data_IF_218675791392
#
_entry.id   IF_218675791392
#
_cell.length_a   1.000
_cell.length_b   1.000
_cell.length_c   1.000
_cell.angle_alpha   90.00
_cell.angle_beta   90.00
_cell.angle_gamma   90.00
#
_symmetry.space_group_name_H-M   'P 1'
#
loop_
_entity.id
_entity.type
_entity.pdbx_description
1 polymer ?
#
# COMPACT_ATOMS: atom_id res chain seq x y z
N UNK A 1 -14.28 24.23 10.43
CA UNK A 1 -14.32 23.57 9.09
C UNK A 1 -13.23 22.41 9.45
N UNK A 2 -13.74 21.59 9.36
CA UNK A 2 -12.36 19.94 9.95
C UNK A 2 -11.86 19.79 8.69
N UNK A 3 -10.61 19.92 8.28
CA UNK A 3 -10.09 19.67 6.68
C UNK A 3 -10.35 17.94 6.36
N UNK A 4 -10.57 17.84 5.05
CA UNK A 4 -10.92 16.28 4.58
C UNK A 4 -10.06 15.57 5.13
N UNK A 5 -10.02 14.35 5.38
CA UNK A 5 -9.15 13.53 5.64
C UNK A 5 -8.18 13.26 4.48
N UNK A 6 -7.07 13.34 3.93
CA UNK A 6 -6.73 12.74 2.86
C UNK A 6 -5.94 11.29 3.20
N UNK A 7 -6.07 10.84 1.95
CA UNK A 7 -6.02 9.20 2.07
C UNK A 7 -5.49 8.46 0.34
N UNK A 8 -4.50 8.28 0.78
CA UNK A 8 -3.59 7.97 -0.58
C UNK A 8 -3.99 6.26 -0.69
N UNK A 9 -4.40 6.10 -2.03
CA UNK A 9 -4.71 4.79 -2.40
C UNK A 9 -3.10 4.12 -3.35
N UNK A 10 -2.22 3.57 -3.02
CA UNK A 10 -1.44 2.80 -3.74
C UNK A 10 -1.23 0.93 -4.54
N UNK A 11 -2.12 0.98 -5.59
CA UNK A 11 -2.62 -0.28 -6.06
C UNK A 11 -1.91 -0.69 -7.10
N UNK A 12 -1.00 -1.97 -6.44
CA UNK A 12 -0.35 -3.02 -7.42
C UNK A 12 -0.97 -4.00 -8.36
N UNK A 13 -2.24 -3.83 -8.76
CA UNK A 13 -2.84 -4.84 -9.60
C UNK A 13 -2.62 -4.67 -11.14
N UNK A 14 -2.47 -5.54 -11.92
CA UNK A 14 -1.85 -5.54 -13.27
C UNK A 14 -3.46 -5.32 -14.12
N UNK A 15 -4.62 -5.61 -13.48
CA UNK A 15 -6.31 -5.86 -14.45
C UNK A 15 -6.69 -5.01 -13.87
N UNK A 16 -6.96 -4.16 -15.21
CA UNK A 16 -7.95 -3.48 -14.57
C UNK A 16 -9.46 -4.08 -14.12
N UNK A 17 -9.91 -3.98 -13.30
CA UNK A 17 -11.15 -4.30 -13.07
C UNK A 17 -11.24 -5.33 -12.58
N UNK A 18 -10.28 -5.98 -11.88
CA UNK A 18 -9.50 -7.28 -11.28
C UNK A 18 -10.05 -7.59 -10.01
N UNK A 19 -10.70 -8.17 -8.80
CA UNK A 19 -11.54 -8.65 -7.76
C UNK A 19 -10.36 -7.19 -6.92
N UNK A 20 -8.82 -7.18 -6.82
CA UNK A 20 -8.39 -6.26 -6.27
C UNK A 20 -8.94 -4.70 -6.50
N UNK A 21 -8.73 -4.70 -7.83
CA UNK A 21 -9.53 -3.31 -8.21
C UNK A 21 -10.76 -2.77 -7.46
N UNK A 22 -11.70 -3.60 -7.96
CA UNK A 22 -13.21 -3.13 -7.56
C UNK A 22 -13.26 -3.50 -6.23
N UNK A 23 -12.27 -4.23 -4.91
CA UNK A 23 -12.26 -3.70 -3.69
C UNK A 23 -11.24 -2.32 -3.32
N UNK A 24 -10.31 -2.01 -4.08
CA UNK A 24 -10.16 -0.27 -4.12
C UNK A 24 -11.60 0.53 -4.36
N UNK A 25 -12.23 0.10 -5.56
CA UNK A 25 -12.96 0.96 -6.54
C UNK A 25 -14.20 1.09 -4.88
N UNK A 26 -14.80 0.18 -4.19
CA UNK A 26 -15.64 0.36 -3.05
C UNK A 26 -15.41 1.02 -2.23
N UNK A 27 -13.99 0.60 -1.57
CA UNK A 27 -13.45 1.56 -0.08
C UNK A 27 -12.97 2.64 -0.49
N UNK A 28 -12.70 3.41 -1.80
CA UNK A 28 -12.96 4.74 -2.21
C UNK A 28 -14.13 5.37 -1.95
N UNK A 29 -15.01 4.42 -2.92
CA UNK A 29 -16.81 5.23 -2.93
C UNK A 29 -16.88 5.43 -1.40
N UNK A 30 -16.93 4.04 -0.78
CA UNK A 30 -17.26 5.11 0.83
C UNK A 30 -16.40 5.63 1.28
N UNK A 31 -15.10 6.25 1.20
CA UNK A 31 -14.22 7.45 1.55
C UNK A 31 -14.88 8.60 1.01
N UNK A 32 -15.02 8.51 0.06
CA UNK A 32 -15.36 9.81 -0.46
C UNK A 32 -17.03 10.38 -0.39
N UNK A 33 -17.37 9.39 0.32
CA UNK A 33 -19.26 9.30 0.71
C UNK A 33 -19.20 9.73 1.90
N UNK A 34 -18.19 9.55 2.66
CA UNK A 34 -17.72 9.84 4.20
C UNK A 34 -16.95 11.15 4.49
N UNK A 35 -17.07 11.74 2.89
CA UNK A 35 -15.91 13.20 2.87
C UNK A 35 -14.63 13.29 3.22
N UNK A 36 -13.46 12.29 2.71
CA UNK A 36 -12.32 12.01 3.00
C UNK A 36 -11.99 12.50 1.27
N UNK A 37 -10.85 13.25 1.02
CA UNK A 37 -10.27 13.29 -0.37
C UNK A 37 -8.81 12.04 -0.85
N UNK A 38 -9.68 11.40 -1.93
CA UNK A 38 -8.75 10.62 -2.20
C UNK A 38 -7.78 10.69 -3.07
N UNK A 39 -6.80 10.07 -3.00
CA UNK A 39 -5.60 10.27 -4.21
C UNK A 39 -5.85 8.61 -4.65
N UNK A 40 -5.59 8.34 -5.79
CA UNK A 40 -5.13 6.81 -6.35
C UNK A 40 -3.80 6.98 -6.91
N UNK A 41 -3.42 6.09 -7.14
CA UNK A 41 -1.95 5.68 -8.01
C UNK A 41 -2.36 4.22 -8.11
N UNK A 42 -2.23 3.74 -9.44
CA UNK A 42 -2.23 2.57 -10.33
C UNK A 42 -0.59 2.24 -10.22
N UNK A 43 0.41 1.25 -9.88
CA UNK A 43 1.35 1.26 -10.29
C UNK A 43 1.79 0.67 -11.61
N UNK A 44 1.04 -0.15 -12.20
CA UNK A 44 0.43 -0.33 -13.50
C UNK A 44 1.22 0.88 -14.42
N UNK A 45 0.16 1.83 -13.58
CA UNK A 45 0.72 3.17 -14.66
C UNK A 45 1.58 4.28 -14.38
N UNK A 46 2.33 4.06 -13.42
CA UNK A 46 3.10 5.36 -12.72
C UNK A 46 4.11 4.82 -12.80
N UNK A 47 5.16 5.73 -13.28
CA UNK A 47 6.45 5.69 -13.62
C UNK A 47 7.48 6.14 -12.70
N UNK A 48 7.65 4.48 -12.53
CA UNK A 48 9.04 4.35 -11.21
C UNK A 48 9.88 3.36 -11.84
N UNK A 49 11.30 3.24 -11.77
CA UNK A 49 12.18 2.39 -12.09
C UNK A 49 12.44 1.45 -11.18
N UNK A 50 13.36 0.38 -10.82
CA UNK A 50 13.57 -0.57 -10.06
C UNK A 50 14.86 0.41 -9.15
N UNK A 51 14.60 -0.74 -8.12
CA UNK A 51 15.65 0.37 -6.97
C UNK A 51 17.35 -0.29 -7.64
N UNK A 52 18.34 0.58 -8.04
CA UNK A 52 19.53 0.18 -8.16
C UNK A 52 20.10 -0.09 -7.19
N UNK A 53 19.83 -0.43 -5.76
CA UNK A 53 20.51 -0.99 -4.53
C UNK A 53 21.63 0.04 -4.07
N UNK A 54 21.79 1.16 -4.97
CA UNK A 54 23.13 1.85 -4.73
C UNK A 54 22.90 2.58 -3.25
N UNK A 55 21.98 2.65 -2.39
CA UNK A 55 22.30 3.02 -1.02
C UNK A 55 22.29 4.39 -0.95
N UNK A 56 22.36 5.29 -1.65
CA UNK A 56 22.61 7.19 -1.91
C UNK A 56 21.48 7.65 -0.55
N UNK A 57 20.34 7.19 -0.85
CA UNK A 57 19.15 7.48 -0.29
C UNK A 57 19.17 7.44 1.27
N UNK A 58 20.04 6.59 1.87
CA UNK A 58 20.24 6.34 2.90
C UNK A 58 21.00 6.81 3.47
N UNK A 59 22.07 7.73 3.42
CA UNK A 59 23.16 8.34 3.54
C UNK A 59 22.97 9.63 4.61
N UNK A 60 22.04 10.31 4.27
CA UNK A 60 21.98 11.47 5.01
C UNK A 60 21.37 11.34 6.54
N UNK A 61 20.83 11.32 7.86
CA UNK A 61 20.43 10.66 8.74
C UNK A 61 18.97 12.16 8.60
N UNK A 62 17.89 11.79 9.89
CA UNK A 62 17.19 12.78 9.92
C UNK A 62 15.96 11.85 9.56
N UNK A 63 14.55 12.76 10.10
CA UNK A 63 13.05 11.84 10.18
C UNK A 63 12.56 11.53 8.45
N UNK A 64 13.06 12.69 7.49
CA UNK A 64 12.50 12.62 6.05
C UNK A 64 12.51 11.66 5.50
N UNK A 65 12.04 10.68 4.74
CA UNK A 65 12.86 9.84 3.79
C UNK A 65 13.65 10.45 2.46
N UNK A 66 14.99 10.01 2.87
CA UNK A 66 16.29 10.20 1.61
C UNK A 66 15.81 10.65 0.03
N UNK A 67 16.74 11.66 -0.55
CA UNK A 67 16.42 11.53 -1.82
C UNK A 67 17.29 10.36 -2.86
N UNK A 68 16.23 10.00 -3.63
CA UNK A 68 17.05 8.90 -4.62
C UNK A 68 17.60 9.72 -5.68
N UNK A 69 18.72 8.75 -6.31
CA UNK A 69 19.10 9.39 -7.57
C UNK A 69 18.54 9.23 -8.76
N UNK A 70 17.72 8.75 -8.87
CA UNK A 70 17.01 8.13 -9.83
C UNK A 70 15.88 9.39 -9.84
N UNK A 71 15.67 10.02 -10.82
CA UNK A 71 14.57 10.91 -11.07
C UNK A 71 13.62 10.50 -11.89
N UNK A 72 12.63 10.16 -11.34
CA UNK A 72 11.67 9.44 -11.90
C UNK A 72 9.88 9.79 -10.71
N UNK A 73 9.03 9.41 -11.26
CA UNK A 73 7.48 9.22 -10.45
C UNK A 73 7.77 9.04 -8.97
N UNK A 74 8.94 8.49 -8.53
CA UNK A 74 9.10 8.32 -6.77
C UNK A 74 8.89 9.54 -6.18
N UNK A 75 9.59 9.95 -6.45
CA UNK A 75 9.36 11.44 -5.83
C UNK A 75 8.44 12.40 -5.53
N UNK A 76 7.55 12.25 -6.85
CA UNK A 76 6.02 13.01 -6.60
C UNK A 76 5.41 11.87 -5.76
N UNK A 77 5.72 10.73 -5.71
CA UNK A 77 5.01 9.45 -4.98
C UNK A 77 5.12 9.90 -3.23
N UNK A 78 6.43 9.75 -3.09
CA UNK A 78 7.00 10.23 -1.56
C UNK A 78 6.26 11.06 -1.07
N UNK A 79 6.21 12.15 -1.76
CA UNK A 79 5.74 13.29 -1.54
C UNK A 79 3.81 13.61 -0.95
N UNK A 80 3.28 12.64 -1.96
CA UNK A 80 1.89 11.98 -1.95
C UNK A 80 1.63 11.46 -0.49
N UNK A 81 2.90 10.47 -0.55
CA UNK A 81 3.07 9.37 0.93
C UNK A 81 2.81 10.72 2.24
N UNK A 82 3.71 11.51 2.31
CA UNK A 82 4.23 12.11 3.40
C UNK A 82 3.12 13.59 3.56
N UNK A 83 2.08 13.55 2.62
CA UNK A 83 1.28 14.75 2.89
C UNK A 83 -0.04 14.03 2.81
N UNK A 84 -0.51 12.50 2.79
CA UNK A 84 -1.61 11.74 3.04
C UNK A 84 -1.66 11.23 5.10
N UNK A 85 -3.17 11.50 5.25
CA UNK A 85 -3.06 10.75 6.79
C UNK A 85 -3.53 9.84 7.03
N UNK A 86 -3.78 9.05 5.53
CA UNK A 86 -3.99 7.35 6.00
C UNK A 86 -3.92 6.12 4.44
N UNK A 87 -3.52 5.42 4.26
CA UNK A 87 -3.83 4.20 3.20
C UNK A 87 -4.32 3.59 3.02
N UNK A 88 -4.46 3.31 1.55
CA UNK A 88 -4.83 1.54 1.10
C UNK A 88 -3.71 1.46 0.20
N UNK A 89 -3.45 0.10 1.15
CA UNK A 89 -2.19 -0.96 0.05
C UNK A 89 -2.76 -1.61 -0.60
N UNK A 90 -2.70 -2.01 -1.16
CA UNK A 90 -3.48 -2.96 -2.29
C UNK A 90 -2.56 -4.06 -3.18
N UNK A 91 -2.59 -5.23 -3.36
CA UNK A 91 -2.04 -5.99 -4.50
C UNK A 91 -2.53 -7.05 -4.08
N UNK A 92 -2.78 -7.92 -5.63
CA UNK A 92 -3.19 -9.39 -5.36
C UNK A 92 -1.81 -10.47 -4.92
N UNK A 93 -2.21 -11.63 -4.74
CA UNK A 93 -0.79 -12.31 -4.28
C UNK A 93 -0.56 -12.74 -6.08
N UNK A 94 0.51 -13.39 -6.26
CA UNK A 94 0.91 -13.48 -7.22
C UNK A 94 2.72 -13.96 -6.75
N UNK A 95 2.51 -15.99 -6.90
CA UNK A 95 3.63 -16.83 -6.66
C UNK A 95 3.85 -16.11 -5.30
N UNK A 96 2.41 -16.51 -4.50
CA UNK A 96 2.98 -16.17 -2.77
C UNK A 96 3.42 -15.04 -2.32
N UNK A 97 3.42 -14.01 -3.40
CA UNK A 97 4.02 -12.84 -3.02
C UNK A 97 2.73 -11.53 -3.44
N UNK A 98 3.09 -10.39 -3.46
CA UNK A 98 2.70 -9.30 -3.50
C UNK A 98 3.28 -9.74 -5.23
N UNK A 99 2.52 -8.69 -5.82
CA UNK A 99 2.58 -7.95 -7.50
C UNK A 99 3.98 -7.31 -7.37
N UNK A 100 4.91 -8.32 -8.87
CA UNK A 100 6.22 -7.26 -9.16
C UNK A 100 5.95 -5.59 -8.94
N UNK A 101 5.11 -5.18 -9.42
CA UNK A 101 4.71 -4.04 -9.76
C UNK A 101 4.89 -3.14 -8.21
N UNK A 102 3.95 -4.06 -6.75
CA UNK A 102 4.20 -3.48 -5.82
C UNK A 102 5.47 -3.70 -4.94
N UNK A 103 6.35 -4.80 -5.50
CA UNK A 103 6.92 -5.62 -4.76
C UNK A 103 8.59 -4.19 -5.33
N UNK A 104 8.20 -3.84 -6.59
CA UNK A 104 9.34 -2.47 -7.01
C UNK A 104 9.47 -1.28 -6.33
N UNK A 105 7.94 -1.22 -6.31
CA UNK A 105 7.34 0.21 -5.24
C UNK A 105 7.90 -0.19 -3.76
N UNK A 106 7.50 -1.05 -3.24
CA UNK A 106 8.59 -1.83 -2.17
C UNK A 106 10.00 -1.40 -1.76
N UNK A 107 10.55 -1.76 -3.09
CA UNK A 107 12.31 -1.89 -2.71
C UNK A 107 12.59 -0.13 -2.93
N UNK A 108 12.17 0.75 -3.32
CA UNK A 108 12.34 2.11 -3.94
C UNK A 108 11.89 2.56 -2.26
N UNK A 109 11.52 2.31 -1.18
CA UNK A 109 10.61 2.44 0.37
C UNK A 109 12.03 2.40 1.16
N UNK A 110 13.23 2.05 0.48
CA UNK A 110 14.49 1.75 1.26
C UNK A 110 14.89 3.09 1.20
N UNK A 111 14.73 4.66 0.96
CA UNK A 111 14.53 5.61 1.36
C UNK A 111 14.24 6.28 2.80
N UNK A 112 13.38 5.47 3.20
CA UNK A 112 12.84 5.27 4.60
C UNK A 112 13.37 4.73 5.78
N UNK A 113 14.75 4.71 5.35
CA UNK A 113 15.95 3.98 6.04
C UNK A 113 16.88 5.11 5.92
N UNK A 114 17.58 4.84 7.40
CA UNK A 114 18.89 5.83 7.43
C UNK A 114 20.19 4.91 7.81
N UNK A 115 20.48 4.19 6.45
CA UNK A 115 21.67 3.04 6.82
C UNK A 115 22.87 3.69 5.94
N UNK A 116 23.90 4.31 6.37
CA UNK A 116 25.12 4.86 5.72
C UNK A 116 26.53 3.72 6.40
N UNK A 117 27.41 3.61 5.30
CA UNK A 117 27.85 2.86 4.79
C UNK A 117 28.66 1.98 6.37
N UNK A 118 29.04 2.98 6.90
CA UNK A 118 29.68 2.11 7.81
C UNK A 118 28.77 1.52 9.41
N UNK A 119 27.41 1.37 8.86
CA UNK A 119 26.46 0.61 9.76
C UNK A 119 26.16 -0.78 9.01
N UNK A 120 26.25 -1.51 10.03
CA UNK A 120 25.85 -3.01 9.36
C UNK A 120 24.38 -3.62 9.06
N UNK A 121 23.00 -2.33 9.21
CA UNK A 121 21.98 -2.61 9.19
C UNK A 121 21.35 -0.96 9.53
N UNK A 122 20.14 -1.08 8.52
CA UNK A 122 19.23 -0.22 8.21
C UNK A 122 18.56 0.02 9.69
N UNK A 123 18.27 1.28 10.08
CA UNK A 123 17.60 2.00 10.88
C UNK A 123 16.40 2.39 10.42
N UNK A 124 14.80 2.59 10.83
CA UNK A 124 13.99 3.17 10.05
C UNK A 124 13.83 4.37 10.55
N UNK A 125 13.56 5.38 9.49
CA UNK A 125 13.05 7.13 9.94
C UNK A 125 11.83 7.51 10.22
N UNK A 126 11.16 6.38 10.42
CA UNK A 126 10.02 6.42 11.45
C UNK A 126 10.14 5.47 12.34
N UNK A 127 10.10 6.59 13.47
CA UNK A 127 10.45 5.33 14.52
C UNK A 127 9.34 5.88 15.66
N UNK A 128 8.65 6.86 15.79
CA UNK A 128 7.38 7.22 16.50
C UNK A 128 6.41 6.16 16.03
N UNK A 129 5.40 6.36 17.44
CA UNK A 129 4.03 5.45 17.51
C UNK A 129 3.78 6.10 15.95
N UNK A 130 2.59 4.79 15.10
CA UNK A 130 2.53 5.10 13.95
C UNK A 130 1.11 6.22 14.62
N UNK A 131 0.96 7.37 13.66
CA UNK A 131 -0.05 8.38 13.87
C UNK A 131 -1.53 8.06 12.05
N UNK A 132 -0.68 7.24 11.78
CA UNK A 132 -1.08 7.29 10.16
C UNK A 132 -1.80 5.67 9.74
N UNK A 133 -2.99 5.22 9.48
CA UNK A 133 -3.41 4.13 9.45
C UNK A 133 -3.59 4.12 8.22
N UNK A 134 -3.55 2.66 8.19
CA UNK A 134 -3.58 1.80 6.86
C UNK A 134 -4.56 0.57 6.39
N UNK A 135 -5.38 0.53 5.76
CA UNK A 135 -5.93 -0.69 4.96
C UNK A 135 -5.57 -1.61 4.17
N UNK A 136 -5.20 -2.86 4.45
CA UNK A 136 -4.75 -3.71 3.51
C UNK A 136 -5.70 -4.14 3.03
N UNK A 137 -5.30 -4.44 1.10
CA UNK A 137 -6.28 -5.14 0.37
C UNK A 137 -5.22 -6.31 -0.73
N UNK A 138 -5.68 -7.22 -0.52
CA UNK A 138 -5.38 -8.50 -0.97
C UNK A 138 -6.22 -9.43 -1.65
N UNK A 139 -6.04 -10.27 -2.80
CA UNK A 139 -6.67 -11.43 -3.33
C UNK A 139 -5.80 -12.66 -3.52
N UNK A 140 -6.65 -13.74 -3.92
CA UNK A 140 -5.71 -15.18 -3.90
C UNK A 140 -6.53 -16.00 -5.25
N UNK A 141 -5.96 -16.77 -6.00
CA UNK A 141 -6.57 -17.97 -6.54
C UNK A 141 -6.95 -19.13 -5.28
N UNK A 142 -6.64 -19.03 -4.39
CA UNK A 142 -6.81 -19.85 -2.93
C UNK A 142 -7.95 -19.42 -2.35
N UNK A 143 -8.66 -20.00 -1.19
CA UNK A 143 -9.67 -19.65 -0.36
C UNK A 143 -9.46 -18.89 0.36
N UNK A 144 -9.56 -18.03 0.65
CA UNK A 144 -9.45 -16.35 1.47
C UNK A 144 -8.54 -16.79 2.96
N UNK A 145 -8.83 -18.20 3.83
CA UNK A 145 -8.75 -18.39 5.01
C UNK A 145 -7.30 -19.08 4.39
N UNK A 146 -6.93 -20.20 3.90
CA UNK A 146 -5.90 -20.74 3.37
C UNK A 146 -4.79 -19.61 3.03
N UNK A 147 -5.23 -18.60 2.17
CA UNK A 147 -4.18 -17.85 0.94
C UNK A 147 -4.00 -16.55 2.15
N UNK A 148 -4.30 -16.39 3.45
CA UNK A 148 -4.15 -15.31 4.30
C UNK A 148 -3.09 -15.58 4.75
N UNK A 149 -3.22 -17.07 5.16
CA UNK A 149 -2.19 -17.80 6.16
C UNK A 149 -0.83 -18.31 5.37
N UNK A 150 -0.95 -18.73 4.14
CA UNK A 150 0.01 -19.73 3.48
C UNK A 150 0.85 -18.07 2.85
N UNK A 151 0.26 -17.31 2.18
CA UNK A 151 0.77 -16.24 1.70
C UNK A 151 1.33 -15.09 2.50
N UNK A 152 2.80 -14.52 1.65
CA UNK A 152 3.16 -13.60 2.21
C UNK A 152 2.66 -11.85 1.82
N UNK A 153 1.40 -11.87 0.93
CA UNK A 153 1.10 -10.64 0.23
C UNK A 153 0.55 -10.03 1.46
N UNK A 154 0.03 -10.22 2.36
CA UNK A 154 -0.51 -9.35 3.62
C UNK A 154 0.43 -8.97 4.15
N UNK A 155 1.42 -9.68 4.55
CA UNK A 155 2.63 -9.17 5.54
C UNK A 155 3.72 -8.18 4.63
N UNK A 156 3.63 -8.08 3.63
CA UNK A 156 4.55 -7.33 2.39
C UNK A 156 3.63 -5.97 2.43
N UNK A 157 2.46 -6.15 2.76
CA UNK A 157 1.87 -5.16 2.26
C UNK A 157 2.14 -4.48 4.05
N UNK A 158 1.90 -4.94 5.18
CA UNK A 158 1.89 -4.12 6.39
C UNK A 158 2.57 -3.81 6.31
N UNK A 159 4.19 -4.77 5.76
CA UNK A 159 5.93 -4.16 6.38
C UNK A 159 5.62 -2.63 5.64
N UNK A 160 4.99 -2.78 4.58
CA UNK A 160 5.15 -1.41 3.12
C UNK A 160 4.73 -0.36 4.11
N UNK A 161 3.19 -0.67 4.76
CA UNK A 161 2.71 0.46 5.54
C UNK A 161 3.60 0.63 7.09
N UNK A 162 4.42 -0.07 7.97
CA UNK A 162 4.92 0.21 8.94
C UNK A 162 6.30 0.90 8.19
N UNK A 163 6.86 0.87 7.18
CA UNK A 163 8.15 1.34 6.50
C UNK A 163 7.67 3.12 6.32
N UNK A 164 6.37 3.10 5.68
CA UNK A 164 6.34 4.66 5.95
C UNK A 164 5.60 5.37 7.07
N UNK A 165 5.30 4.51 8.19
CA UNK A 165 4.82 4.93 9.03
C UNK A 165 3.10 5.01 9.73
N UNK A 166 3.11 4.56 9.17
CA UNK A 166 1.53 4.10 9.31
C UNK A 166 1.36 2.15 9.86
N UNK A 167 0.01 2.13 10.77
CA UNK A 167 -0.48 1.33 11.52
C UNK A 167 -1.72 0.27 10.90
N UNK A 168 -1.80 -0.41 10.50
CA UNK A 168 -2.99 -1.39 9.65
C UNK A 168 -3.86 -1.35 11.16
N UNK A 169 -5.08 -0.98 10.34
CA UNK A 169 -6.55 -0.94 11.04
C UNK A 169 -7.09 -2.21 10.82
N UNK A 170 -6.81 -2.50 9.48
CA UNK A 170 -7.56 -3.64 8.83
C UNK A 170 -7.20 -4.39 7.80
N UNK A 171 -7.75 -5.75 7.24
CA UNK A 171 -7.13 -6.13 6.46
C UNK A 171 -8.77 -6.42 5.96
N UNK A 172 -8.73 -6.50 3.83
CA UNK A 172 -9.62 -7.65 3.02
C UNK A 172 -8.60 -8.02 2.30
N UNK A 173 -9.07 -9.51 2.54
CA UNK A 173 -8.27 -10.59 1.76
C UNK A 173 -9.34 -11.53 1.33
N UNK A 174 -9.49 -11.41 -0.11
CA UNK A 174 -10.95 -12.28 -0.86
C UNK A 174 -9.91 -13.22 -1.71
N UNK A 175 -10.60 -14.44 -1.64
CA UNK A 175 -10.09 -15.97 -1.74
C UNK A 175 -10.78 -16.09 -3.18
N UNK A 176 -10.46 -17.19 -3.83
CA UNK A 176 -11.30 -17.96 -5.05
C UNK A 176 -11.14 -16.45 -6.29
N UNK A 177 -10.25 -15.58 -6.47
CA UNK A 177 -10.31 -14.59 -7.28
C UNK A 177 -10.21 -15.02 -8.74
N UNK A 178 -10.08 -16.07 -9.01
CA UNK A 178 -9.80 -16.26 -10.73
C UNK A 178 -10.74 -17.57 -10.99
N UNK A 179 -11.73 -18.06 -10.19
CA UNK A 179 -12.66 -19.02 -10.22
C UNK A 179 -13.22 -18.67 -11.63
N UNK A 180 -13.76 -17.77 -12.18
CA UNK A 180 -14.32 -17.16 -13.16
C UNK A 180 -13.52 -16.13 -13.77
N UNK A 181 -13.85 -15.99 -15.37
CA UNK A 181 -12.97 -14.95 -16.45
C UNK A 181 -13.16 -13.23 -15.51
N UNK A 182 -14.36 -12.90 -15.65
CA UNK A 182 -14.99 -11.72 -15.15
C UNK A 182 -15.55 -11.67 -14.15
N UNK A 183 -14.55 -12.67 -12.92
CA UNK A 183 -15.45 -12.53 -11.36
C UNK A 183 -15.54 -11.11 -10.91
N UNK A 184 -16.83 -10.61 -10.07
CA UNK A 184 -17.31 -10.08 -9.26
C UNK A 184 -16.86 -10.24 -7.70
N UNK A 185 -16.63 -9.07 -7.09
CA UNK A 185 -16.37 -9.15 -5.61
C UNK A 185 -18.38 -9.74 -4.63
N UNK A 186 -17.73 -10.34 -3.99
CA UNK A 186 -19.22 -10.94 -3.30
C UNK A 186 -19.80 -9.84 -2.72
N UNK A 187 -20.93 -9.75 -2.04
CA UNK A 187 -21.69 -8.92 -1.92
C UNK A 187 -21.26 -8.76 0.06
N UNK A 188 -20.90 -10.14 0.77
CA UNK A 188 -19.95 -9.70 1.93
C UNK A 188 -18.61 -8.91 1.91
N UNK A 189 -18.37 -9.60 0.97
CA UNK A 189 -16.40 -8.84 0.37
C UNK A 189 -16.88 -6.84 0.10
N UNK A 190 -18.08 -6.96 -0.31
CA UNK A 190 -18.02 -5.44 -0.64
C UNK A 190 -18.91 -4.37 0.76
N UNK A 191 -19.44 -5.36 1.03
CA UNK A 191 -20.03 -4.66 2.78
C UNK A 191 -18.35 -4.42 3.84
N UNK A 192 -17.71 -5.62 3.60
CA UNK A 192 -16.34 -5.71 4.62
C UNK A 192 -15.50 -4.43 3.97
N UNK A 193 -15.49 -4.33 3.23
CA UNK A 193 -14.21 -3.23 2.22
C UNK A 193 -14.90 -1.77 2.61
N UNK A 194 -16.33 -1.40 2.55
CA UNK A 194 -16.88 -0.46 2.50
C UNK A 194 -16.67 -0.25 4.42
N UNK A 195 -17.43 -1.08 5.22
CA UNK A 195 -16.83 -0.87 6.86
C UNK A 195 -15.37 -1.15 7.50
N UNK A 196 -14.51 -1.45 6.15
CA UNK A 196 -12.90 -1.30 6.71
C UNK A 196 -12.26 0.12 6.47
N UNK A 197 -12.64 0.66 4.93
CA UNK A 197 -12.50 2.27 4.81
C UNK A 197 -13.14 3.50 6.08
N UNK A 198 -14.54 3.00 6.41
CA UNK A 198 -14.71 4.44 6.93
C UNK A 198 -14.03 3.54 8.52
N UNK A 199 -13.68 3.16 8.71
CA UNK A 199 -12.73 2.67 10.06
C UNK A 199 -11.29 3.19 9.65
N UNK A 200 -11.53 3.75 8.42
CA UNK A 200 -9.68 3.86 8.26
C UNK A 200 -9.60 5.80 8.68
N UNK A 201 -10.87 6.52 8.83
CA UNK A 201 -10.79 7.47 8.91
C UNK A 201 -11.94 8.45 10.16
N UNK A 202 -12.10 7.32 10.86
CA UNK A 202 -12.72 7.57 12.05
C UNK A 202 -11.48 7.69 13.37
N UNK A 203 -11.34 8.68 14.07
CA UNK A 203 -10.38 8.85 14.74
C UNK A 203 -9.94 7.98 15.94
#
# INVERSE_FOLDING_TARGET
MTQAAKVLVINGSYRDDGITDQAVAVAVEALNGAGADTGIVNLRDYPIEFCLNCRECTQQPGAAPGTCVLDDGMHRLIDKIEASQAYILASPTNFSSVTALFKRFMERLVSYAYWPWDNSYPKPRKTEKPRKKALLISSSAAPSWMGRWLYGSVRQLDTAAKTIGAKSVGTLFTGLASAEKHQRLTPKSVARARSLAVRLIEA
#
